data_IF_081331546106
#
_entry.id   IF_081331546106
#
_cell.length_a   1.000
_cell.length_b   1.000
_cell.length_c   1.000
_cell.angle_alpha   90.00
_cell.angle_beta   90.00
_cell.angle_gamma   90.00
#
_symmetry.space_group_name_H-M   'P 1'
#
loop_
_entity.id
_entity.type
_entity.pdbx_description
1 polymer ?
#
# COMPACT_ATOMS: atom_id res chain seq x y z
N UNK A 1 3.09 11.71 15.36
CA UNK A 1 2.78 10.62 14.16
C UNK A 1 3.63 11.30 12.64
N UNK A 2 3.96 10.19 12.38
CA UNK A 2 5.30 10.70 11.37
C UNK A 2 4.67 11.11 10.15
N UNK A 3 4.82 11.57 9.02
CA UNK A 3 4.22 12.07 8.34
C UNK A 3 5.05 11.36 6.86
N UNK A 4 6.32 10.97 7.14
CA UNK A 4 6.59 10.32 6.33
C UNK A 4 6.94 8.63 6.77
N UNK A 5 7.11 7.56 6.07
CA UNK A 5 7.59 6.19 6.16
C UNK A 5 8.96 6.33 6.65
N UNK A 6 9.36 5.32 6.90
CA UNK A 6 11.07 5.56 8.11
C UNK A 6 11.53 4.47 7.68
N UNK A 7 12.71 3.61 7.18
CA UNK A 7 13.31 2.78 7.56
C UNK A 7 14.35 2.77 9.01
N UNK A 8 13.46 2.23 9.81
CA UNK A 8 13.40 0.92 11.00
C UNK A 8 14.89 0.30 11.52
N UNK A 9 14.91 -0.65 10.19
CA UNK A 9 16.17 -1.72 10.69
C UNK A 9 16.65 -1.83 8.68
N UNK A 10 17.29 -2.33 8.59
CA UNK A 10 18.21 -2.62 7.44
C UNK A 10 16.79 -3.78 6.95
N UNK A 11 16.45 -3.14 5.23
CA UNK A 11 15.25 -3.58 4.39
C UNK A 11 13.78 -3.74 5.19
N UNK A 12 13.76 -2.88 6.08
CA UNK A 12 12.23 -2.86 6.84
C UNK A 12 11.93 -1.42 6.79
N UNK A 13 10.86 -1.06 6.11
CA UNK A 13 9.99 -0.37 6.27
C UNK A 13 8.90 0.07 6.94
N UNK A 14 8.75 1.27 7.84
CA UNK A 14 7.82 1.20 8.61
C UNK A 14 7.14 2.57 7.92
N UNK A 15 5.64 2.60 8.06
CA UNK A 15 4.63 4.23 7.39
C UNK A 15 3.32 3.69 8.55
N UNK A 16 2.85 4.44 9.06
CA UNK A 16 1.67 4.82 9.43
C UNK A 16 0.81 5.79 9.39
N UNK A 17 -0.47 5.61 9.19
CA UNK A 17 -1.44 7.03 9.04
C UNK A 17 -2.81 6.62 10.26
N UNK A 18 -3.40 7.32 10.76
CA UNK A 18 -4.85 7.68 11.06
C UNK A 18 -5.45 7.92 9.82
N UNK A 19 -6.47 7.24 9.96
CA UNK A 19 -7.80 7.43 8.50
C UNK A 19 -9.25 7.04 9.45
N UNK A 20 -10.23 7.42 8.19
CA UNK A 20 -11.27 7.52 8.66
C UNK A 20 -12.13 5.93 9.50
N UNK A 21 -12.75 5.94 10.67
CA UNK A 21 -13.43 4.71 10.57
C UNK A 21 -14.99 4.71 10.12
N UNK A 22 -15.41 3.30 10.19
CA UNK A 22 -14.74 2.27 11.73
C UNK A 22 -14.26 1.65 11.28
N UNK A 23 -13.31 0.70 11.94
CA UNK A 23 -12.07 -0.40 11.82
C UNK A 23 -12.46 -1.46 10.75
N UNK A 24 -13.96 -2.25 10.95
CA UNK A 24 -14.77 -3.14 9.86
C UNK A 24 -14.61 -2.42 8.40
N UNK A 25 -14.65 -1.33 7.98
CA UNK A 25 -14.76 -0.33 6.86
C UNK A 25 -13.67 -0.30 6.51
N UNK A 26 -12.21 -0.09 7.08
CA UNK A 26 -10.72 -0.43 6.88
C UNK A 26 -11.02 -1.64 6.78
N UNK A 27 -10.81 -2.76 6.68
CA UNK A 27 -10.46 -4.16 6.57
C UNK A 27 -11.01 -4.34 5.66
N UNK A 28 -12.39 -4.07 5.48
CA UNK A 28 -12.93 -4.45 4.11
C UNK A 28 -11.97 -3.63 2.69
N UNK A 29 -11.83 -2.57 3.18
CA UNK A 29 -10.83 -2.02 2.21
C UNK A 29 -9.28 -2.94 1.61
N UNK A 30 -9.16 -3.63 2.76
CA UNK A 30 -8.36 -4.94 2.72
C UNK A 30 -7.90 -5.71 1.98
N UNK A 31 -9.00 -6.34 2.34
CA UNK A 31 -9.56 -7.43 2.44
C UNK A 31 -10.56 -7.62 1.24
N UNK A 32 -11.24 -6.90 0.78
CA UNK A 32 -12.33 -7.24 -0.25
C UNK A 32 -11.72 -6.92 -1.49
N UNK A 33 -11.59 -7.34 -2.78
CA UNK A 33 -10.85 -7.64 -4.16
C UNK A 33 -11.36 -6.53 -4.49
N UNK A 34 -12.97 -5.72 -5.09
CA UNK A 34 -13.14 -5.00 -5.27
C UNK A 34 -12.91 -3.43 -4.80
N UNK A 35 -12.50 -3.24 -3.19
CA UNK A 35 -12.71 -2.13 -2.50
C UNK A 35 -10.89 -2.17 -2.35
N UNK A 36 -10.28 -3.27 -2.24
CA UNK A 36 -8.68 -2.95 -2.55
C UNK A 36 -8.43 -2.36 -3.36
N UNK A 37 -9.21 -2.85 -4.60
CA UNK A 37 -8.65 -1.97 -5.84
C UNK A 37 -8.76 -0.52 -6.27
N UNK A 38 -9.15 -0.22 -5.46
CA UNK A 38 -9.51 1.41 -5.80
C UNK A 38 -8.88 2.33 -5.01
N UNK A 39 -7.29 1.28 -4.26
CA UNK A 39 -6.39 2.19 -3.69
C UNK A 39 -5.24 1.53 -4.07
N UNK A 40 -5.04 0.05 -3.98
CA UNK A 40 -4.27 -0.96 -3.86
C UNK A 40 -4.00 -2.05 -5.31
N UNK A 41 -4.58 -2.47 -5.27
CA UNK A 41 -4.78 -4.03 -6.12
C UNK A 41 -5.46 -4.50 -5.86
N UNK A 42 -6.84 -5.48 -7.44
CA UNK A 42 -7.91 -6.39 -7.47
C UNK A 42 -7.02 -7.67 -7.08
N UNK A 43 -8.03 -8.62 -7.26
CA UNK A 43 -7.28 -9.98 -6.93
C UNK A 43 -8.39 -10.45 -5.41
N UNK A 44 -8.51 -11.80 -5.04
CA UNK A 44 -8.70 -12.74 -4.31
C UNK A 44 -7.68 -13.05 -3.05
N UNK A 45 -7.91 -12.96 -1.84
CA UNK A 45 -7.16 -13.07 -0.69
C UNK A 45 -7.76 -14.37 0.25
N UNK A 46 -7.50 -15.67 -0.33
CA UNK A 46 -7.62 -16.40 1.32
C UNK A 46 -7.37 -15.90 2.38
N UNK A 47 -7.68 -15.96 3.61
CA UNK A 47 -7.86 -15.15 4.35
C UNK A 47 -8.22 -16.40 5.49
N UNK A 48 -6.82 -16.95 5.59
CA UNK A 48 -6.58 -18.13 6.45
C UNK A 48 -5.04 -18.02 6.42
N UNK A 49 -4.16 -18.60 7.37
CA UNK A 49 -2.35 -18.65 7.00
C UNK A 49 -2.15 -19.89 5.64
N UNK A 50 -1.39 -19.70 4.92
CA UNK A 50 -1.04 -20.26 3.88
C UNK A 50 -2.05 -20.23 2.96
N UNK A 51 -2.95 -19.38 3.34
CA UNK A 51 -3.45 -19.00 1.79
C UNK A 51 -3.17 -18.01 1.09
N UNK A 52 -3.76 -18.01 -0.60
CA UNK A 52 -3.19 -17.21 -1.95
C UNK A 52 -3.29 -15.82 -1.76
N UNK A 53 -2.75 -15.14 -1.86
CA UNK A 53 -2.85 -13.81 -2.40
C UNK A 53 -2.66 -13.43 -3.76
N UNK A 54 -3.61 -13.01 -4.91
CA UNK A 54 -3.49 -12.48 -6.18
C UNK A 54 -3.75 -10.91 -6.05
N UNK A 55 -2.60 -10.02 -6.42
CA UNK A 55 -2.59 -9.03 -6.92
C UNK A 55 -2.28 -8.00 -8.29
N UNK A 56 -3.46 -7.60 -8.40
CA UNK A 56 -3.52 -7.12 -9.90
C UNK A 56 -3.41 -5.72 -9.93
N UNK A 57 -2.56 -4.93 -10.13
CA UNK A 57 -1.92 -3.50 -10.30
C UNK A 57 -2.42 -2.69 -11.75
N UNK A 58 -3.35 -1.81 -11.53
CA UNK A 58 -3.38 -0.98 -12.53
C UNK A 58 -3.76 0.54 -11.91
N UNK A 59 -2.31 1.06 -12.03
CA UNK A 59 -1.69 2.35 -11.08
C UNK A 59 -2.72 3.72 -12.11
N UNK A 60 -3.02 3.67 -13.07
CA UNK A 60 -4.14 4.94 -13.68
C UNK A 60 -4.96 4.59 -13.53
N UNK A 61 -5.80 3.33 -13.42
CA UNK A 61 -6.96 3.40 -13.06
C UNK A 61 -7.96 4.14 -11.30
N UNK A 62 -6.33 3.68 -10.53
CA UNK A 62 -6.81 4.73 -9.42
C UNK A 62 -7.10 5.75 -9.19
N UNK A 63 -6.99 6.96 -9.98
CA UNK A 63 -7.66 8.34 -10.09
C UNK A 63 -8.46 8.18 -11.15
N UNK A 64 -9.58 9.36 -11.50
CA UNK A 64 -10.32 9.23 -12.61
C UNK A 64 -8.96 10.86 -13.48
N UNK A 65 -8.59 11.08 -12.56
CA UNK A 65 -7.34 12.79 -13.68
C UNK A 65 -6.91 11.85 -14.61
N UNK A 66 -6.23 12.34 -15.33
CA UNK A 66 -5.51 12.94 -16.03
C UNK A 66 -4.01 12.50 -15.31
N UNK A 67 -3.12 11.54 -16.25
CA UNK A 67 -1.97 11.21 -15.72
C UNK A 67 -1.16 10.89 -16.67
N UNK A 68 0.18 10.86 -16.61
CA UNK A 68 1.35 10.39 -17.24
C UNK A 68 2.58 9.32 -17.01
N UNK A 69 2.69 8.44 -17.56
CA UNK A 69 3.44 7.32 -16.71
C UNK A 69 4.90 7.26 -16.84
N UNK A 70 5.63 7.42 -16.21
CA UNK A 70 7.13 7.80 -16.22
C UNK A 70 7.85 6.99 -17.09
N UNK A 71 8.69 7.24 -17.96
CA UNK A 71 9.61 6.58 -19.04
C UNK A 71 9.81 5.19 -18.03
N UNK A 72 10.37 5.19 -16.70
CA UNK A 72 11.17 4.31 -15.89
C UNK A 72 9.92 3.23 -15.23
N UNK A 73 8.33 3.50 -15.63
CA UNK A 73 7.33 2.90 -14.81
C UNK A 73 7.00 1.99 -16.14
N UNK A 74 7.15 2.64 -17.62
CA UNK A 74 6.56 1.85 -18.67
C UNK A 74 6.39 0.73 -19.19
N UNK A 75 6.66 0.06 -18.36
CA UNK A 75 6.65 -1.13 -18.19
C UNK A 75 5.59 -1.78 -18.05
N UNK A 76 4.56 -0.91 -16.75
CA UNK A 76 3.55 -1.08 -15.91
C UNK A 76 2.46 -0.81 -16.80
N UNK A 77 2.82 -0.15 -17.56
CA UNK A 77 1.61 0.53 -18.62
C UNK A 77 0.31 -0.26 -18.66
N UNK A 78 0.28 -1.92 -19.08
CA UNK A 78 -0.51 -3.11 -18.92
C UNK A 78 -1.03 -3.33 -17.85
N UNK A 79 -0.30 -2.81 -16.86
CA UNK A 79 -0.71 -3.58 -15.30
C UNK A 79 0.39 -4.29 -14.99
N UNK A 80 0.69 -4.74 -13.84
CA UNK A 80 1.46 -5.52 -12.96
C UNK A 80 0.54 -6.62 -12.48
N UNK A 81 1.62 -8.16 -12.25
CA UNK A 81 0.25 -9.26 -11.36
C UNK A 81 1.63 -9.77 -10.58
N UNK A 82 1.58 -10.25 -9.02
CA UNK A 82 2.21 -11.40 -8.61
C UNK A 82 1.19 -12.09 -8.09
N UNK A 83 1.69 -12.77 -7.23
CA UNK A 83 1.25 -13.58 -6.34
C UNK A 83 1.81 -13.73 -4.85
N UNK A 84 0.85 -13.94 -3.82
CA UNK A 84 1.71 -14.18 -2.46
C UNK A 84 0.97 -15.07 -1.80
N UNK A 85 1.68 -15.23 -0.32
CA UNK A 85 1.03 -16.45 0.41
C UNK A 85 0.98 -15.63 1.77
N UNK A 86 -0.70 -16.00 2.20
CA UNK A 86 -1.25 -15.23 3.48
C UNK A 86 -0.17 -15.84 4.43
N UNK A 87 0.73 -14.97 5.56
CA UNK A 87 1.44 -15.25 6.69
C UNK A 87 0.45 -15.47 8.30
N UNK A 88 -0.42 -14.18 7.95
CA UNK A 88 -0.88 -14.12 9.56
C UNK A 88 -2.41 -13.03 9.06
N UNK A 89 -3.67 -13.67 9.40
CA UNK A 89 -4.48 -13.02 9.11
C UNK A 89 -5.57 -13.32 10.70
N UNK A 90 -5.65 -11.95 11.77
CA UNK A 90 -7.26 -11.53 12.73
C UNK A 90 -7.54 -10.62 12.34
N UNK A 91 -8.77 -11.08 12.01
CA UNK A 91 -9.51 -9.53 11.71
C UNK A 91 -10.32 -9.31 12.46
N UNK A 92 -10.26 -8.13 12.54
CA UNK A 92 -10.08 -6.88 11.64
C UNK A 92 -8.97 -5.80 12.26
N UNK A 93 -7.74 -6.54 12.89
CA UNK A 93 -6.72 -6.25 13.33
C UNK A 93 -5.19 -6.21 12.91
N UNK A 94 -5.42 -7.71 12.15
CA UNK A 94 -3.99 -7.97 11.58
C UNK A 94 -4.35 -8.70 10.58
N UNK A 95 -3.40 -8.49 9.21
CA UNK A 95 -3.33 -8.86 8.01
C UNK A 95 -1.56 -8.53 7.52
N UNK A 96 -1.28 -9.91 7.09
CA UNK A 96 0.20 -10.18 6.67
C UNK A 96 0.33 -11.15 5.69
N UNK A 97 1.33 -11.07 4.79
CA UNK A 97 1.16 -12.12 3.24
C UNK A 97 3.05 -11.47 2.27
N UNK A 98 3.13 -12.38 1.71
CA UNK A 98 4.51 -12.31 1.00
C UNK A 98 3.83 -11.36 -0.70
N UNK A 99 4.97 -10.38 -0.44
CA UNK A 99 5.03 -9.52 -1.53
C UNK A 99 5.91 -9.93 -2.40
N UNK A 100 5.96 -9.07 -3.97
CA UNK A 100 7.12 -9.56 -4.65
C UNK A 100 8.38 -9.50 -4.49
N UNK A 101 9.32 -10.62 -4.75
CA UNK A 101 10.42 -10.83 -4.82
C UNK A 101 10.49 -11.06 -3.48
N UNK A 102 9.98 -12.13 -2.74
CA UNK A 102 10.29 -12.49 -1.25
C UNK A 102 9.55 -11.59 -0.02
N UNK A 103 9.76 -10.24 -0.52
CA UNK A 103 9.49 -9.58 1.09
C UNK A 103 7.88 -9.91 1.32
N UNK A 104 7.45 -9.03 2.86
CA UNK A 104 6.61 -9.38 3.61
C UNK A 104 6.49 -8.01 4.11
N UNK A 105 5.01 -7.81 3.95
CA UNK A 105 4.13 -6.24 4.40
C UNK A 105 3.09 -7.00 5.38
N UNK A 106 2.76 -6.61 6.38
CA UNK A 106 1.81 -6.44 7.57
C UNK A 106 1.33 -5.10 7.96
N UNK A 107 0.22 -5.20 7.96
CA UNK A 107 -0.96 -4.20 8.29
C UNK A 107 -1.19 -4.63 9.49
N UNK A 108 -1.50 -3.81 10.70
CA UNK A 108 -1.94 -4.01 12.15
C UNK A 108 -2.93 -2.36 12.09
N UNK A 109 -4.19 -2.76 12.40
CA UNK A 109 -4.78 -1.79 12.25
C UNK A 109 -5.54 -1.61 14.03
N UNK A 110 -5.66 -0.50 14.54
CA UNK A 110 -6.29 0.05 16.19
C UNK A 110 -7.05 1.12 15.86
N UNK A 111 -7.99 0.48 16.97
CA UNK A 111 -9.24 1.74 16.96
C UNK A 111 -8.52 2.32 17.80
N UNK A 112 -8.96 4.11 17.57
CA UNK A 112 -8.63 5.32 18.02
C UNK A 112 -9.72 6.24 18.00
N UNK A 113 -10.52 5.67 19.36
CA UNK A 113 -12.17 6.78 19.23
C UNK A 113 -13.07 6.51 17.46
N UNK A 114 -13.31 7.17 16.81
CA UNK A 114 -13.92 7.04 15.37
C UNK A 114 -12.44 7.27 14.59
N UNK A 115 -11.44 7.07 14.89
CA UNK A 115 -10.43 6.64 13.49
C UNK A 115 -10.16 5.73 14.06
N UNK A 116 -9.15 4.71 13.20
CA UNK A 116 -8.29 3.95 13.06
C UNK A 116 -6.64 4.41 12.71
N UNK A 117 -6.22 3.71 13.18
CA UNK A 117 -4.15 3.72 13.56
C UNK A 117 -3.70 2.64 12.32
N UNK A 118 -3.65 2.91 11.37
CA UNK A 118 -3.02 1.77 10.31
C UNK A 118 -1.07 1.97 10.14
N UNK A 119 -0.93 0.88 10.93
CA UNK A 119 0.74 0.71 10.50
C UNK A 119 1.06 -0.43 9.21
N UNK A 120 2.10 0.21 8.59
CA UNK A 120 2.30 -0.89 7.50
C UNK A 120 3.79 -1.25 8.25
N UNK A 121 4.64 -2.41 8.18
CA UNK A 121 5.50 -2.54 8.21
C UNK A 121 6.14 -3.38 6.92
N UNK A 122 6.96 -3.29 5.79
CA UNK A 122 7.45 -3.71 5.04
C UNK A 122 8.69 -4.35 5.03
N UNK A 123 8.97 -5.31 5.25
CA UNK A 123 10.60 -6.12 5.55
C UNK A 123 10.95 -7.11 4.49
N UNK A 124 11.88 -7.34 3.74
CA UNK A 124 13.18 -7.74 3.26
C UNK A 124 13.06 -7.26 2.03
N UNK A 125 12.89 -6.32 1.94
CA UNK A 125 13.19 -4.51 0.98
C UNK A 125 14.63 -5.22 0.28
N UNK A 126 15.87 -5.53 1.14
CA UNK A 126 17.16 -5.48 0.80
C UNK A 126 17.35 -3.75 1.14
N UNK A 127 18.56 -3.90 0.78
CA UNK A 127 19.61 -2.57 0.92
C UNK A 127 19.41 -1.66 -0.28
N UNK A 128 18.73 -1.99 -1.09
CA UNK A 128 18.80 -0.98 -2.63
C UNK A 128 17.99 0.08 -2.25
N UNK A 129 19.03 1.44 -2.16
CA UNK A 129 18.36 2.27 -2.32
C UNK A 129 16.87 2.61 -3.15
N UNK A 130 17.78 2.63 -4.37
CA UNK A 130 16.10 2.91 -5.50
C UNK A 130 14.99 1.81 -4.99
N UNK A 131 15.00 0.89 -4.80
CA UNK A 131 13.97 -0.42 -3.85
C UNK A 131 13.37 0.60 -2.90
N UNK A 132 14.07 1.11 -1.89
CA UNK A 132 13.38 1.51 -0.76
C UNK A 132 12.83 2.63 -1.17
N UNK A 133 13.64 3.50 -1.56
CA UNK A 133 12.77 4.64 -2.39
C UNK A 133 11.29 4.43 -2.77
N UNK A 134 11.01 3.55 -3.83
CA UNK A 134 9.87 3.44 -4.87
C UNK A 134 9.02 2.56 -4.19
N UNK A 135 8.88 2.33 -2.75
CA UNK A 135 8.53 1.27 -1.85
C UNK A 135 7.95 2.14 -0.94
N UNK A 136 8.48 3.10 0.11
CA UNK A 136 8.75 4.34 0.36
C UNK A 136 6.88 4.82 -0.12
N UNK A 137 7.50 5.69 -1.21
CA UNK A 137 6.49 6.18 -2.29
C UNK A 137 5.45 6.09 -2.26
N UNK A 138 5.69 4.78 -3.12
CA UNK A 138 4.59 3.58 -3.44
C UNK A 138 3.09 3.92 -1.72
N UNK A 139 3.42 2.83 -0.67
CA UNK A 139 2.92 3.01 0.26
C UNK A 139 2.30 4.35 0.52
N UNK A 140 2.87 5.51 0.47
CA UNK A 140 2.45 6.73 0.72
C UNK A 140 1.25 7.14 0.07
N UNK A 141 1.64 6.98 -0.78
CA UNK A 141 0.96 7.15 -2.30
C UNK A 141 -0.38 6.57 -2.12
N UNK A 142 -0.42 5.11 -2.15
CA UNK A 142 -1.34 4.10 -2.08
C UNK A 142 -2.62 4.34 -0.97
N UNK A 143 -1.72 4.61 0.22
CA UNK A 143 -2.61 4.82 1.33
C UNK A 143 -3.42 6.57 1.35
N UNK A 144 -2.80 7.37 0.57
CA UNK A 144 -3.69 8.84 -0.09
C UNK A 144 -4.75 8.45 -0.66
N UNK A 145 -4.59 7.74 -1.75
CA UNK A 145 -5.37 7.12 -2.25
C UNK A 145 -6.61 6.19 -1.93
N UNK A 146 -6.11 5.37 -0.37
CA UNK A 146 -7.21 4.76 0.54
C UNK A 146 -7.80 6.14 1.67
N UNK A 147 -7.29 6.85 1.62
CA UNK A 147 -7.97 8.05 2.55
C UNK A 147 -8.80 8.75 1.65
N UNK A 148 -8.70 8.83 0.59
CA UNK A 148 -9.23 9.75 -0.64
C UNK A 148 -10.59 8.97 -0.48
N UNK A 149 -10.61 7.66 -0.78
CA UNK A 149 -11.73 6.56 -1.00
C UNK A 149 -12.95 6.76 0.39
N UNK A 150 -12.18 6.50 1.82
CA UNK A 150 -12.39 6.85 2.68
C UNK A 150 -13.35 7.72 3.17
N UNK A 151 -12.80 8.84 2.67
CA UNK A 151 -13.73 10.45 2.74
C UNK A 151 -14.48 11.02 1.59
N UNK A 152 -14.51 9.73 0.73
CA UNK A 152 -15.25 10.40 -0.97
C UNK A 152 -14.90 11.67 -1.36
N UNK A 153 -13.75 11.58 -1.33
CA UNK A 153 -12.98 12.55 -2.15
C UNK A 153 -12.17 11.96 -3.57
N UNK A 154 -12.07 12.64 -4.26
CA UNK A 154 -11.20 12.47 -5.86
C UNK A 154 -9.63 12.38 -5.31
N UNK A 155 -9.52 11.38 -5.67
CA UNK A 155 -7.96 10.68 -5.38
C UNK A 155 -6.83 11.54 -6.56
N UNK A 156 -5.18 11.73 -5.98
CA UNK A 156 -4.58 12.58 -6.96
C UNK A 156 -4.50 11.81 -8.22
N UNK A 157 -3.68 12.26 -9.35
CA UNK A 157 -3.28 11.08 -10.19
C UNK A 157 -2.34 10.46 -9.97
N UNK A 158 -1.69 9.28 -9.52
CA UNK A 158 -0.70 8.38 -9.46
C UNK A 158 0.45 8.49 -9.21
N UNK A 159 0.88 8.56 -11.10
CA UNK A 159 2.72 8.92 -11.25
C UNK A 159 2.98 9.85 -10.56
N UNK A 160 1.97 11.21 -11.33
CA UNK A 160 2.18 12.36 -10.81
C UNK A 160 2.28 12.49 -9.28
N UNK A 161 2.45 11.98 -8.38
CA UNK A 161 2.34 12.08 -7.35
C UNK A 161 3.37 10.89 -6.72
N UNK A 162 3.53 9.86 -7.08
CA UNK A 162 4.85 8.67 -7.01
C UNK A 162 5.75 9.67 -7.27
N UNK A 163 6.04 10.57 -8.27
CA UNK A 163 7.25 11.35 -8.78
C UNK A 163 7.63 12.18 -7.89
N UNK A 164 6.13 12.97 -7.64
CA UNK A 164 7.00 13.78 -6.10
C UNK A 164 7.12 13.42 -5.25
N UNK A 165 6.63 12.29 -4.40
CA UNK A 165 7.04 11.83 -3.73
C UNK A 165 8.46 11.06 -3.58
N UNK A 166 8.84 10.34 -4.87
CA UNK A 166 9.89 9.86 -5.49
C UNK A 166 10.96 10.92 -4.73
N UNK A 167 11.15 12.06 -5.13
CA UNK A 167 11.58 13.30 -5.01
C UNK A 167 12.40 13.70 -3.32
N UNK A 168 10.45 13.55 -2.73
CA UNK A 168 10.70 13.70 -1.09
C UNK A 168 11.45 12.53 -0.53
N UNK A 169 11.38 11.63 -0.97
CA UNK A 169 12.00 10.56 0.40
C UNK A 169 13.92 10.59 -0.41
N UNK A 170 13.82 11.11 -1.53
CA UNK A 170 15.44 10.82 -2.20
C UNK A 170 16.29 11.67 -0.79
N UNK A 171 15.67 12.65 -0.35
CA UNK A 171 16.05 13.84 1.18
C UNK A 171 15.86 13.07 1.53
N UNK A 172 15.42 12.00 2.52
CA UNK A 172 14.91 11.17 3.50
C UNK A 172 15.26 9.95 4.12
N UNK A 173 15.74 9.15 2.73
CA UNK A 173 16.42 7.71 3.22
C UNK A 173 17.83 7.54 2.58
#
# INVERSE_FOLDING_TARGET
MEKYGSIIAPGTLRFERSLPGPIDKVWAYLTESEKRGKWLAKGDMELFEGGKVDLYFMHQELSPLPDEIPEKYKNMEAGHHFTGTMLKVASPHLLSFTWQGGSEVTFELTEQANRVLMVITHRKLGDKKTTLLSVSAGWHNHVGILIANLEGTVPPPFWKTHTELEAIYENLI
#
